data_IF_610228026696
#
_entry.id   IF_610228026696
#
_cell.length_a   1.000
_cell.length_b   1.000
_cell.length_c   1.000
_cell.angle_alpha   90.00
_cell.angle_beta   90.00
_cell.angle_gamma   90.00
#
_symmetry.space_group_name_H-M   'P 1'
#
loop_
_entity.id
_entity.type
_entity.pdbx_description
1 polymer ?
#
# COMPACT_ATOMS: atom_id res chain seq x y z
N UNK A 1 14.01 9.27 -33.46
CA UNK A 1 14.08 8.13 -32.25
C UNK A 1 12.58 8.93 -31.74
N UNK A 2 11.36 8.06 -31.94
CA UNK A 2 10.39 8.27 -31.00
C UNK A 2 10.95 7.65 -29.17
N UNK A 3 11.40 8.75 -28.48
CA UNK A 3 11.63 8.34 -26.96
C UNK A 3 10.25 7.67 -26.44
N UNK A 4 10.28 6.17 -26.08
CA UNK A 4 8.95 6.18 -25.71
C UNK A 4 8.56 6.87 -24.77
N UNK A 5 7.43 7.83 -24.26
CA UNK A 5 7.22 8.06 -23.15
C UNK A 5 7.07 7.95 -22.18
N UNK A 6 8.26 7.49 -21.28
CA UNK A 6 8.43 7.10 -19.49
C UNK A 6 7.38 7.79 -19.05
N UNK A 7 6.37 7.06 -18.34
CA UNK A 7 5.40 7.37 -17.20
C UNK A 7 5.69 8.20 -16.52
N UNK A 8 5.46 9.54 -16.46
CA UNK A 8 5.95 10.72 -15.12
C UNK A 8 5.17 9.82 -13.75
N UNK A 9 4.35 9.05 -13.58
CA UNK A 9 3.73 9.03 -12.31
C UNK A 9 3.66 8.16 -12.30
N UNK A 10 3.68 6.91 -11.26
CA UNK A 10 3.68 5.44 -11.40
C UNK A 10 2.92 5.36 -9.83
N UNK A 11 1.63 4.45 -9.94
CA UNK A 11 1.08 4.30 -8.02
C UNK A 11 1.62 2.59 -8.85
N UNK A 12 2.05 1.87 -7.57
CA UNK A 12 2.80 0.63 -7.34
C UNK A 12 2.57 0.36 -6.03
N UNK A 13 2.47 -1.05 -5.82
CA UNK A 13 2.61 -1.88 -4.56
C UNK A 13 4.38 -2.20 -4.22
N UNK A 14 4.77 -0.76 -3.36
CA UNK A 14 6.15 -1.06 -3.31
C UNK A 14 6.62 -1.84 -1.91
N UNK A 15 5.38 -2.72 -1.65
CA UNK A 15 5.98 -3.92 -0.25
C UNK A 15 6.78 -4.74 -1.77
N UNK A 16 6.26 -5.02 -2.79
CA UNK A 16 6.63 -6.36 -3.46
C UNK A 16 8.27 -5.53 -4.20
N UNK A 17 8.68 -4.22 -3.49
CA UNK A 17 9.79 -3.80 -4.27
C UNK A 17 11.10 -3.40 -3.52
N UNK A 18 12.05 -3.79 -4.08
CA UNK A 18 13.56 -3.35 -3.24
C UNK A 18 13.90 -1.66 -3.35
N UNK A 19 14.70 -1.06 -2.64
CA UNK A 19 14.54 0.43 -2.89
C UNK A 19 15.52 0.57 -3.82
N UNK A 20 16.20 -0.69 -4.20
CA UNK A 20 17.26 -0.27 -5.46
C UNK A 20 16.65 -0.51 -6.68
N UNK A 21 15.07 -0.77 -6.46
CA UNK A 21 14.35 -1.39 -7.96
C UNK A 21 13.81 0.21 -7.73
N UNK A 22 13.20 0.50 -6.91
CA UNK A 22 12.49 1.71 -6.85
C UNK A 22 13.22 3.02 -7.40
N UNK A 23 14.81 3.19 -7.08
CA UNK A 23 15.38 3.82 -7.43
C UNK A 23 16.12 3.99 -8.56
N UNK A 24 15.68 3.04 -9.34
CA UNK A 24 15.99 2.55 -10.86
C UNK A 24 15.15 3.06 -12.15
N UNK A 25 13.71 3.11 -11.23
CA UNK A 25 12.83 3.58 -12.09
C UNK A 25 12.79 5.27 -11.71
N UNK A 26 13.66 6.02 -10.79
CA UNK A 26 13.83 7.04 -10.76
C UNK A 26 14.71 7.37 -11.71
N UNK A 27 16.33 7.08 -11.92
CA UNK A 27 17.34 7.02 -12.58
C UNK A 27 16.55 6.85 -14.13
N UNK A 28 15.69 5.79 -14.43
CA UNK A 28 14.90 5.82 -16.13
C UNK A 28 14.16 6.72 -16.48
N UNK A 29 13.61 8.17 -15.54
CA UNK A 29 13.25 8.74 -15.48
C UNK A 29 11.64 9.68 -15.03
N UNK A 30 11.21 8.34 -14.21
CA UNK A 30 9.82 8.47 -13.46
C UNK A 30 10.25 9.44 -12.25
N UNK A 31 9.12 10.42 -12.34
CA UNK A 31 9.10 11.72 -11.68
C UNK A 31 8.49 11.25 -10.54
N UNK A 32 7.03 10.42 -10.49
CA UNK A 32 6.82 10.22 -8.81
C UNK A 32 6.02 8.96 -9.05
N UNK A 33 6.77 8.55 -7.61
CA UNK A 33 6.21 7.29 -7.26
C UNK A 33 4.94 6.78 -5.91
N UNK A 34 4.17 6.56 -6.37
CA UNK A 34 3.29 6.66 -5.12
C UNK A 34 2.98 5.35 -4.49
N UNK A 35 2.68 4.64 -3.23
CA UNK A 35 2.93 3.49 -2.91
C UNK A 35 1.63 3.13 -2.90
N UNK A 36 0.96 2.24 -3.40
CA UNK A 36 -0.25 1.46 -3.10
C UNK A 36 -0.37 1.62 -1.40
N UNK A 37 -1.57 1.82 -0.83
CA UNK A 37 -1.69 1.47 0.81
C UNK A 37 -2.78 1.50 1.03
N UNK A 38 -3.21 0.27 1.56
CA UNK A 38 -4.43 -0.05 1.94
C UNK A 38 -4.75 0.49 2.95
N UNK A 39 -5.71 1.06 3.99
CA UNK A 39 -5.61 1.77 4.84
C UNK A 39 -7.25 1.25 5.46
N UNK A 40 -8.05 0.25 4.52
CA UNK A 40 -9.55 -0.10 4.76
C UNK A 40 -10.29 -1.57 5.02
N UNK A 41 -8.58 -2.68 4.77
CA UNK A 41 -9.08 -3.70 4.99
C UNK A 41 -7.88 -4.63 4.89
N UNK A 42 -7.88 -5.83 5.07
CA UNK A 42 -6.85 -7.33 5.44
C UNK A 42 -6.97 -7.95 4.74
N UNK A 43 -5.61 -7.77 3.80
CA UNK A 43 -5.11 -8.71 1.94
C UNK A 43 -4.97 -9.94 3.26
N UNK A 44 -5.34 -11.02 3.22
CA UNK A 44 -4.70 -11.84 3.72
C UNK A 44 -3.17 -13.05 3.37
N UNK A 45 -2.71 -12.14 1.76
CA UNK A 45 -1.13 -12.54 1.44
C UNK A 45 -0.13 -11.64 2.00
N UNK A 46 -0.50 -10.74 2.95
CA UNK A 46 0.63 -9.73 3.77
C UNK A 46 0.90 -10.42 4.52
N UNK A 47 2.47 -10.15 5.01
CA UNK A 47 3.05 -10.73 6.06
C UNK A 47 2.60 -10.09 7.50
N UNK A 48 2.29 -8.97 7.41
CA UNK A 48 1.35 -8.78 8.66
C UNK A 48 -0.47 -9.15 9.23
N UNK A 49 -0.64 -9.80 7.93
CA UNK A 49 -2.25 -10.83 8.06
C UNK A 49 -2.60 -11.81 9.80
N UNK A 50 -1.03 -12.20 9.85
CA UNK A 50 -1.10 -12.81 11.20
C UNK A 50 -1.77 -12.11 12.67
N UNK A 51 -1.09 -10.75 12.37
CA UNK A 51 -0.79 -9.32 13.21
C UNK A 51 -2.20 -9.25 13.45
N UNK A 52 -2.95 -8.73 12.43
CA UNK A 52 -4.11 -8.00 12.80
C UNK A 52 -5.66 -8.89 12.25
N UNK A 53 -5.53 -10.03 12.04
CA UNK A 53 -6.46 -11.11 11.54
C UNK A 53 -7.76 -11.16 12.46
N UNK A 54 -7.59 -10.73 14.05
CA UNK A 54 -8.67 -10.43 14.79
C UNK A 54 -9.26 -9.45 14.66
N UNK A 55 -8.86 -8.00 13.86
CA UNK A 55 -9.37 -6.87 13.58
C UNK A 55 -10.26 -7.40 12.74
N UNK A 56 -10.38 -8.24 11.91
CA UNK A 56 -11.10 -8.66 10.20
C UNK A 56 -12.61 -8.44 10.89
N UNK A 57 -13.70 -7.66 10.43
CA UNK A 57 -14.93 -7.31 10.49
C UNK A 57 -15.99 -8.60 9.44
N UNK A 58 -15.54 -8.39 8.25
CA UNK A 58 -16.03 -9.36 7.26
C UNK A 58 -15.45 -9.34 5.85
N UNK A 59 -15.93 -10.15 5.16
CA UNK A 59 -15.42 -10.40 3.67
C UNK A 59 -15.54 -9.78 2.81
N UNK A 60 -14.19 -9.16 2.15
CA UNK A 60 -14.83 -7.88 1.03
C UNK A 60 -15.26 -8.72 -0.16
N UNK A 61 -16.41 -8.17 -0.82
CA UNK A 61 -17.07 -8.69 -1.99
C UNK A 61 -16.72 -8.77 -3.18
N UNK A 62 -16.28 -9.63 -3.51
CA UNK A 62 -15.72 -9.57 -5.33
C UNK A 62 -14.42 -10.24 -4.82
N UNK A 63 -13.46 -10.02 -3.64
CA UNK A 63 -12.16 -10.23 -2.91
C UNK A 63 -11.71 -11.06 -1.96
N UNK A 64 -11.74 -12.39 -2.35
CA UNK A 64 -11.97 -13.94 -1.63
C UNK A 64 -10.54 -13.91 -0.72
N UNK A 65 -9.63 -13.06 -0.92
CA UNK A 65 -8.20 -12.93 0.23
C UNK A 65 -8.80 -11.69 1.15
N UNK A 66 -9.30 -10.98 1.26
CA UNK A 66 -9.38 -9.61 2.09
C UNK A 66 -10.89 -9.42 2.72
N UNK A 67 -10.66 -8.61 3.48
CA UNK A 67 -11.43 -8.79 5.01
C UNK A 67 -11.63 -7.09 5.38
N UNK A 68 -12.72 -6.69 5.11
CA UNK A 68 -12.77 -5.28 5.95
C UNK A 68 -12.34 -5.32 7.20
N UNK A 69 -11.48 -4.26 7.79
CA UNK A 69 -10.55 -4.06 9.18
C UNK A 69 -11.22 -2.84 10.03
N UNK A 70 -10.77 -3.36 11.02
CA UNK A 70 -11.68 -2.13 12.38
C UNK A 70 -10.47 -1.36 12.10
N UNK A 71 -10.87 -0.27 11.13
CA UNK A 71 -9.92 0.99 11.36
C UNK A 71 -10.08 2.06 12.69
N UNK A 72 -11.10 1.62 12.94
CA UNK A 72 -11.07 2.68 14.56
C UNK A 72 -10.12 2.02 15.87
N UNK A 73 -9.02 1.05 15.71
CA UNK A 73 -8.08 0.16 16.48
C UNK A 73 -7.01 0.89 16.37
N UNK A 74 -6.33 1.83 17.57
CA UNK A 74 -5.34 2.56 17.61
C UNK A 74 -3.94 0.94 16.83
N UNK A 75 -4.03 0.07 17.34
CA UNK A 75 -2.57 -0.69 16.99
C UNK A 75 -2.61 -0.79 15.50
N UNK A 76 -4.06 -0.92 14.49
CA UNK A 76 -3.93 -0.91 13.30
C UNK A 76 -3.01 0.93 12.60
N UNK A 77 -4.00 1.21 13.11
CA UNK A 77 -3.37 2.99 12.91
C UNK A 77 -2.29 3.53 13.25
N UNK A 78 -1.43 2.74 14.16
CA UNK A 78 -0.12 3.14 14.67
C UNK A 78 0.54 2.16 13.63
N UNK A 79 0.39 0.77 13.21
CA UNK A 79 0.88 0.26 12.36
C UNK A 79 0.79 0.96 11.08
N UNK A 80 -0.26 1.68 10.32
CA UNK A 80 0.11 1.62 9.35
C UNK A 80 0.76 2.96 9.29
N UNK A 81 0.67 4.13 9.97
CA UNK A 81 1.49 5.25 10.06
C UNK A 81 2.77 5.26 10.43
N UNK A 82 2.83 4.61 11.61
CA UNK A 82 4.18 4.69 12.13
C UNK A 82 5.51 3.11 11.84
N UNK A 83 4.94 2.14 10.99
CA UNK A 83 5.75 1.19 10.70
C UNK A 83 5.52 1.36 9.06
N UNK A 84 4.64 0.94 8.44
CA UNK A 84 4.47 0.81 7.06
C UNK A 84 4.57 1.94 6.12
N UNK A 85 3.76 2.74 6.09
CA UNK A 85 4.04 4.14 5.89
C UNK A 85 6.03 4.45 5.79
N UNK A 86 6.20 4.39 6.98
CA UNK A 86 7.99 4.47 7.28
C UNK A 86 8.81 3.59 6.40
N UNK A 87 8.92 2.95 6.33
CA UNK A 87 9.11 1.66 5.35
C UNK A 87 9.27 1.71 3.93
N UNK A 88 8.43 2.10 3.40
CA UNK A 88 7.43 2.47 1.76
C UNK A 88 8.57 4.02 1.69
N UNK A 89 8.39 5.12 2.83
CA UNK A 89 9.39 5.86 2.60
C UNK A 89 10.84 5.85 2.22
N UNK A 90 10.57 4.80 3.29
CA UNK A 90 12.60 4.62 3.17
C UNK A 90 12.78 3.79 1.90
N UNK A 91 11.77 3.19 1.40
CA UNK A 91 12.08 2.43 -0.10
C UNK A 91 12.07 3.83 -1.03
N UNK A 92 11.47 4.58 -1.05
CA UNK A 92 11.44 5.67 -2.11
C UNK A 92 10.29 6.00 -2.36
N UNK A 93 9.08 5.65 -1.64
CA UNK A 93 7.96 6.39 -2.12
C UNK A 93 7.80 8.17 -2.42
N UNK A 94 7.32 8.79 -3.38
CA UNK A 94 7.07 10.08 -2.87
C UNK A 94 5.66 10.64 -2.31
N UNK A 95 4.88 9.18 -2.15
CA UNK A 95 3.15 9.42 -1.46
C UNK A 95 2.74 8.17 -1.75
N UNK A 96 1.68 8.28 -0.86
CA UNK A 96 0.63 7.30 -1.33
C UNK A 96 -0.41 7.42 -1.88
N UNK A 97 -1.31 6.25 -2.70
CA UNK A 97 -2.34 5.97 -3.32
C UNK A 97 -2.70 5.10 -2.14
N UNK A 98 -3.97 5.72 -1.28
CA UNK A 98 -4.95 5.34 -0.30
C UNK A 98 -6.39 4.91 -0.98
N UNK A 99 -6.40 3.20 -0.58
CA UNK A 99 -7.43 2.53 -1.05
C UNK A 99 -8.17 2.19 0.08
N UNK A 100 -9.80 1.63 -0.39
CA UNK A 100 -10.78 1.06 1.14
C UNK A 100 -10.91 2.70 1.82
N UNK A 101 -11.10 3.81 1.61
CA UNK A 101 -11.35 4.89 2.16
C UNK A 101 -12.78 4.51 3.06
N UNK A 102 -13.42 4.30 1.97
CA UNK A 102 -14.94 3.97 2.18
C UNK A 102 -15.42 2.79 3.23
N UNK A 103 -14.67 2.48 3.89
CA UNK A 103 -14.90 1.59 4.69
C UNK A 103 -16.00 1.69 6.33
N UNK A 104 -16.24 3.31 6.61
CA UNK A 104 -16.74 3.19 7.12
C UNK A 104 -18.30 3.19 7.26
N UNK A 105 -18.46 2.31 6.16
CA UNK A 105 -20.15 1.61 5.95
C UNK A 105 -20.16 0.10 6.48
N UNK A 106 -18.77 -0.55 6.82
CA UNK A 106 -18.73 -1.53 7.00
C UNK A 106 -18.80 -2.46 8.52
#
# INVERSE_FOLDING_TARGET
MEQDDVYQTLILDLQNFSKEQVSALHLAGVKKIYSYLDVGSLETYRSYFARFHKLARAPYENWEEEYWVDVSNISWQDFLVKELAIDLVQKGADGFFLDNTDVYAQ
#
